data_IF_385099385388
#
_entry.id   IF_385099385388
#
_cell.length_a   1.000
_cell.length_b   1.000
_cell.length_c   1.000
_cell.angle_alpha   90.00
_cell.angle_beta   90.00
_cell.angle_gamma   90.00
#
_symmetry.space_group_name_H-M   'P 1'
#
loop_
_entity.id
_entity.type
_entity.pdbx_description
1 polymer ?
#
# COMPACT_ATOMS: atom_id res chain seq x y z
N UNK A 1 8.10 -5.22 -15.79
CA UNK A 1 8.22 -4.25 -15.05
C UNK A 1 6.64 -3.73 -15.40
N UNK A 2 6.31 -2.97 -14.11
CA UNK A 2 4.79 -2.45 -14.13
C UNK A 2 4.84 -1.33 -13.22
N UNK A 3 4.07 -0.29 -13.30
CA UNK A 3 3.85 0.76 -12.88
C UNK A 3 2.91 0.40 -12.10
N UNK A 4 2.84 0.62 -10.56
CA UNK A 4 1.90 0.41 -9.06
C UNK A 4 1.97 1.29 -8.42
N UNK A 5 0.38 1.63 -8.38
CA UNK A 5 -0.05 2.69 -7.18
C UNK A 5 -0.17 1.76 -5.74
N UNK A 6 0.52 3.45 -5.40
CA UNK A 6 0.94 3.17 -3.37
C UNK A 6 -0.34 4.24 -2.97
N UNK A 7 -0.56 3.74 -2.00
CA UNK A 7 -1.04 4.86 -1.01
C UNK A 7 -0.57 4.30 0.56
N UNK A 8 -0.24 5.82 0.43
CA UNK A 8 0.48 6.13 1.98
C UNK A 8 -0.50 7.23 2.80
N UNK A 9 -0.19 6.94 4.19
CA UNK A 9 -1.10 8.01 5.06
C UNK A 9 -0.32 9.04 5.70
N UNK A 10 -0.49 10.45 5.48
CA UNK A 10 0.23 11.33 5.85
C UNK A 10 -0.41 12.23 7.00
N UNK A 11 -0.09 12.72 7.99
CA UNK A 11 -0.69 13.05 9.13
C UNK A 11 -0.59 15.16 8.27
N UNK A 12 -1.31 15.78 9.22
CA UNK A 12 -1.65 17.44 8.91
C UNK A 12 -0.23 18.15 8.73
N UNK A 13 0.97 17.63 9.36
CA UNK A 13 2.31 18.13 9.01
C UNK A 13 3.09 17.93 8.20
N UNK A 14 2.54 16.76 7.82
CA UNK A 14 3.26 15.87 6.12
C UNK A 14 3.97 15.03 6.40
N UNK A 15 4.08 14.57 7.62
CA UNK A 15 4.72 12.59 8.17
C UNK A 15 4.14 11.99 7.62
N UNK A 16 4.75 10.85 7.22
CA UNK A 16 4.26 9.55 6.87
C UNK A 16 3.74 8.84 8.57
N UNK A 17 2.78 8.41 8.36
CA UNK A 17 2.58 6.78 9.03
C UNK A 17 3.35 5.74 8.33
N UNK A 18 4.45 5.37 9.45
CA UNK A 18 5.03 4.06 9.31
C UNK A 18 4.15 2.40 9.75
N UNK A 19 5.34 1.29 9.22
CA UNK A 19 4.71 0.17 9.42
C UNK A 19 4.64 -0.30 11.34
N UNK A 20 4.91 0.62 12.14
CA UNK A 20 5.13 0.70 13.42
C UNK A 20 3.85 1.57 13.73
N UNK A 21 3.09 1.83 13.23
CA UNK A 21 2.27 2.93 13.63
C UNK A 21 2.15 4.53 14.06
N UNK A 22 3.59 4.62 13.97
CA UNK A 22 4.50 6.14 13.79
C UNK A 22 4.52 7.08 13.27
N UNK A 23 4.37 8.11 13.05
CA UNK A 23 4.88 8.89 11.98
C UNK A 23 6.27 9.87 12.31
N UNK A 24 6.43 9.88 10.85
CA UNK A 24 8.36 10.04 10.67
C UNK A 24 7.94 11.04 9.67
N UNK A 25 9.17 11.37 9.10
CA UNK A 25 9.35 12.52 8.06
C UNK A 25 9.94 11.45 6.91
N UNK A 26 10.28 10.42 7.33
CA UNK A 26 11.37 9.46 5.97
C UNK A 26 10.30 8.68 5.62
N UNK A 27 10.55 8.43 4.15
CA UNK A 27 9.80 7.47 3.63
C UNK A 27 9.54 6.32 3.27
N UNK A 28 11.35 6.03 3.76
CA UNK A 28 11.77 4.23 4.05
C UNK A 28 10.60 3.38 5.02
N UNK A 29 10.18 4.10 5.57
CA UNK A 29 9.59 3.47 7.01
C UNK A 29 7.91 3.37 6.50
N UNK A 30 7.98 4.25 5.34
CA UNK A 30 6.46 4.77 5.52
C UNK A 30 5.28 3.31 5.24
N UNK A 31 4.27 3.30 6.02
CA UNK A 31 3.39 2.28 5.12
C UNK A 31 2.80 2.00 4.06
N UNK A 32 3.07 1.14 3.00
CA UNK A 32 2.90 1.31 1.74
C UNK A 32 1.75 0.34 1.46
N UNK A 33 0.95 0.54 1.02
CA UNK A 33 -0.34 0.22 0.65
C UNK A 33 -0.88 -0.28 -0.62
N UNK A 34 -1.02 -0.97 -1.40
CA UNK A 34 -1.78 -1.34 -2.31
C UNK A 34 -2.75 -1.28 -2.91
N UNK A 35 -4.30 -1.00 -2.19
CA UNK A 35 -5.60 -0.98 -2.28
C UNK A 35 -5.80 0.15 -1.41
N UNK A 36 -6.11 1.13 -2.08
CA UNK A 36 -7.17 2.64 -1.35
C UNK A 36 -7.87 2.54 -0.11
N UNK A 37 -8.94 1.66 -0.23
CA UNK A 37 -10.18 1.01 0.68
C UNK A 37 -8.90 0.83 1.90
N UNK A 38 -8.09 -0.14 1.62
CA UNK A 38 -7.04 -0.96 2.56
C UNK A 38 -6.69 0.47 3.53
N UNK A 39 -5.76 1.33 2.52
CA UNK A 39 -5.19 2.50 3.26
C UNK A 39 -6.12 3.43 4.02
N UNK A 40 -7.88 3.74 3.37
CA UNK A 40 -8.56 4.50 4.01
C UNK A 40 -9.47 3.73 5.03
N UNK A 41 -8.95 2.52 5.67
CA UNK A 41 -9.77 1.43 6.78
C UNK A 41 -8.42 1.59 8.05
N UNK A 42 -7.20 1.96 7.44
CA UNK A 42 -5.88 2.11 8.42
C UNK A 42 -6.50 4.09 8.75
N UNK A 43 -6.91 4.75 7.79
CA UNK A 43 -6.84 5.96 8.07
C UNK A 43 -7.47 6.32 8.90
N UNK A 44 -8.73 5.57 9.18
CA UNK A 44 -9.87 5.56 10.49
C UNK A 44 -9.31 5.55 11.66
N UNK A 45 -8.32 4.88 11.88
CA UNK A 45 -7.38 4.35 13.42
C UNK A 45 -6.46 6.19 13.75
N UNK A 46 -6.37 7.01 12.16
CA UNK A 46 -5.71 8.52 12.78
C UNK A 46 -6.81 9.07 12.51
N UNK A 47 -7.44 9.89 13.51
CA UNK A 47 -8.20 11.00 12.68
C UNK A 47 -7.14 11.84 12.89
N UNK A 48 -7.64 13.17 11.52
CA UNK A 48 -6.87 14.01 10.93
C UNK A 48 -5.50 14.00 9.59
N UNK A 49 -5.39 12.38 9.19
CA UNK A 49 -4.51 11.83 8.22
C UNK A 49 -5.04 12.37 7.22
N UNK A 50 -4.71 12.21 6.13
CA UNK A 50 -4.79 12.58 4.38
C UNK A 50 -4.33 10.71 3.80
N UNK A 51 -5.37 10.11 3.21
CA UNK A 51 -4.24 9.26 2.43
C UNK A 51 -3.60 9.81 0.82
N UNK A 52 -2.82 9.77 0.28
CA UNK A 52 -2.05 10.34 -0.66
C UNK A 52 -1.31 9.01 -1.34
N UNK A 53 -1.32 9.47 -2.81
CA UNK A 53 -1.46 8.26 -3.75
C UNK A 53 -0.24 8.95 -4.64
N UNK A 54 0.82 7.57 -4.92
CA UNK A 54 1.82 7.87 -5.65
C UNK A 54 2.06 6.54 -6.43
N UNK A 55 3.15 6.64 -7.46
CA UNK A 55 3.36 5.50 -8.55
C UNK A 55 4.58 5.11 -8.18
N UNK A 56 4.40 4.11 -8.02
CA UNK A 56 6.27 3.27 -8.18
C UNK A 56 6.58 2.10 -9.32
N UNK A 57 7.74 2.34 -9.41
CA UNK A 57 8.29 1.70 -10.79
C UNK A 57 8.69 0.37 -10.24
N UNK A 58 7.84 -0.81 -10.19
CA UNK A 58 8.37 -2.17 -9.99
C UNK A 58 9.04 -2.83 -10.74
N UNK A 59 10.13 -3.56 -10.54
CA UNK A 59 10.58 -4.75 -11.52
C UNK A 59 9.57 -5.56 -11.47
N UNK A 60 8.98 -6.36 -10.46
CA UNK A 60 7.97 -6.83 -10.23
C UNK A 60 6.71 -6.84 -10.55
N UNK A 61 5.94 -7.35 -11.84
CA UNK A 61 4.59 -6.98 -12.26
C UNK A 61 4.16 -7.53 -11.31
N UNK A 62 2.96 -6.81 -10.95
CA UNK A 62 1.99 -7.13 -9.06
C UNK A 62 1.05 -8.44 -10.18
N UNK A 63 1.52 -9.57 -9.75
CA UNK A 63 1.03 -11.28 -10.60
C UNK A 63 -0.79 -11.39 -9.60
N UNK A 64 -1.71 -9.49 -9.69
CA UNK A 64 -2.73 -10.17 -9.42
C UNK A 64 -3.68 -9.55 -10.39
N UNK A 65 -3.23 -10.86 -11.54
CA UNK A 65 -4.67 -10.68 -12.51
C UNK A 65 -4.48 -11.92 -13.34
N UNK A 66 -4.00 -13.17 -12.43
CA UNK A 66 -4.70 -14.53 -13.10
C UNK A 66 -4.41 -15.83 -11.94
N UNK A 67 -5.20 -15.35 -10.49
CA UNK A 67 -5.40 -16.33 -9.99
C UNK A 67 -6.91 -16.36 -9.40
N UNK A 68 -7.78 -15.97 -10.45
CA UNK A 68 -8.87 -16.97 -10.22
C UNK A 68 -8.35 -18.41 -10.30
N UNK A 69 -8.62 -19.00 -8.94
CA UNK A 69 -8.57 -19.94 -8.14
C UNK A 69 -9.47 -21.46 -9.06
N UNK A 70 -9.18 -21.48 -10.43
CA UNK A 70 -9.69 -22.48 -10.94
C UNK A 70 -8.20 -23.77 -10.52
N UNK A 71 -8.96 -24.49 -9.47
CA UNK A 71 -8.78 -25.23 -8.41
C UNK A 71 -8.15 -26.30 -10.65
N UNK A 72 -6.93 -27.06 -10.30
CA UNK A 72 -6.58 -28.27 -10.29
C UNK A 72 -5.48 -28.63 -10.23
N UNK A 73 -5.12 -29.19 -8.90
CA UNK A 73 -4.04 -30.19 -8.16
C UNK A 73 -3.79 -31.02 -9.56
N UNK A 74 -2.78 -30.97 -10.36
CA UNK A 74 -1.98 -32.41 -10.81
C UNK A 74 -0.35 -32.51 -10.08
N UNK A 75 -0.58 -33.15 -9.17
CA UNK A 75 1.05 -33.80 -8.55
C UNK A 75 1.44 -34.49 -9.04
N UNK A 76 2.83 -34.58 -9.59
CA UNK A 76 3.44 -35.75 -10.07
C UNK A 76 4.96 -35.49 -9.49
#
# INVERSE_FOLDING_TARGET
>A
MAMVTRYSIQDEVGRFLTIEGSFAYDDADAAEFRDEDEAYEELAAYPGCTVETYQRFSAFPDLITTRTFSIERSAA
#
